data_IF_305779884124
#
_entry.id   IF_305779884124
#
_cell.length_a   1.000
_cell.length_b   1.000
_cell.length_c   1.000
_cell.angle_alpha   90.00
_cell.angle_beta   90.00
_cell.angle_gamma   90.00
#
_symmetry.space_group_name_H-M   'P 1'
#
loop_
_entity.id
_entity.type
_entity.pdbx_description
1 polymer ?
#
# COMPACT_ATOMS: atom_id res chain seq x y z
N UNK A 1 9.85 3.57 -8.21
CA UNK A 1 11.04 3.86 -9.60
C UNK A 1 12.35 3.02 -8.68
N UNK A 2 12.58 2.50 -9.56
CA UNK A 2 13.79 1.10 -9.51
C UNK A 2 14.97 1.30 -10.29
N UNK A 3 16.23 0.54 -10.14
CA UNK A 3 17.40 0.52 -10.38
C UNK A 3 17.47 1.03 -12.04
N UNK A 4 16.53 0.09 -12.17
CA UNK A 4 16.41 0.48 -14.18
C UNK A 4 15.94 1.28 -14.66
N UNK A 5 15.13 2.28 -13.92
CA UNK A 5 14.72 3.34 -14.48
C UNK A 5 15.92 4.62 -13.68
N UNK A 6 16.23 4.43 -12.97
CA UNK A 6 17.79 5.01 -12.59
C UNK A 6 18.80 5.00 -13.54
N UNK A 7 19.05 3.74 -14.11
CA UNK A 7 19.87 3.57 -15.07
C UNK A 7 19.38 3.98 -16.54
N UNK A 8 18.48 4.27 -16.39
CA UNK A 8 18.13 4.80 -18.01
C UNK A 8 17.68 6.36 -18.17
N UNK A 9 17.58 6.56 -16.80
CA UNK A 9 16.90 8.04 -16.73
C UNK A 9 18.33 8.85 -16.60
N UNK A 10 19.74 7.89 -16.21
CA UNK A 10 21.23 8.71 -16.66
C UNK A 10 21.94 8.28 -17.90
N UNK A 11 21.40 7.79 -19.01
CA UNK A 11 21.68 7.53 -20.19
C UNK A 11 21.13 8.99 -21.14
N UNK A 12 19.97 9.34 -20.42
CA UNK A 12 19.63 10.69 -20.91
C UNK A 12 20.11 11.94 -20.31
N UNK A 13 20.81 13.25 -21.63
CA UNK A 13 21.82 14.11 -20.98
C UNK A 13 20.93 14.86 -19.41
N UNK A 14 21.36 15.90 -19.16
CA UNK A 14 21.00 16.40 -18.33
C UNK A 14 19.94 17.54 -18.73
N UNK A 15 20.26 18.06 -19.91
CA UNK A 15 19.88 19.39 -20.26
C UNK A 15 18.95 19.02 -21.26
N UNK A 16 18.55 17.56 -21.58
CA UNK A 16 17.69 17.23 -22.18
C UNK A 16 16.21 16.96 -21.45
N UNK A 17 15.07 18.10 -22.23
CA UNK A 17 14.38 18.15 -21.76
C UNK A 17 13.38 17.10 -21.67
N UNK A 18 13.59 15.87 -22.50
CA UNK A 18 12.70 14.54 -22.06
C UNK A 18 13.06 13.53 -20.46
N UNK A 19 14.33 14.25 -20.17
CA UNK A 19 15.00 13.66 -18.75
C UNK A 19 14.08 13.89 -17.34
N UNK A 20 13.71 15.07 -17.67
CA UNK A 20 12.90 16.05 -16.81
C UNK A 20 10.97 15.13 -17.11
N UNK A 21 10.88 15.27 -18.14
CA UNK A 21 9.68 14.40 -18.26
C UNK A 21 9.21 12.92 -17.70
N UNK A 22 10.79 12.42 -18.35
CA UNK A 22 10.65 10.94 -17.61
C UNK A 22 11.20 10.50 -15.89
N UNK A 23 11.59 12.14 -15.25
CA UNK A 23 11.72 12.01 -13.96
C UNK A 23 10.28 12.30 -13.03
N UNK A 24 9.76 13.28 -13.38
CA UNK A 24 8.15 13.68 -13.39
C UNK A 24 7.06 12.48 -13.56
N UNK A 25 7.24 11.98 -14.66
CA UNK A 25 6.30 10.36 -14.53
C UNK A 25 6.67 9.53 -13.59
N UNK A 26 8.16 8.89 -13.62
CA UNK A 26 8.71 8.06 -12.21
C UNK A 26 8.64 8.72 -10.98
N UNK A 27 8.26 9.95 -10.82
CA UNK A 27 7.56 10.33 -9.28
C UNK A 27 6.40 10.42 -9.30
N UNK A 28 5.73 10.42 -10.09
CA UNK A 28 3.81 10.49 -10.30
C UNK A 28 3.60 8.73 -9.63
N UNK A 29 4.53 7.95 -10.46
CA UNK A 29 4.03 6.70 -10.34
C UNK A 29 4.23 5.85 -9.13
N UNK A 30 5.80 6.30 -8.38
CA UNK A 30 5.82 6.25 -7.14
C UNK A 30 5.51 6.78 -5.99
N UNK A 31 4.71 7.79 -6.16
CA UNK A 31 3.35 8.55 -5.39
C UNK A 31 2.20 7.91 -5.24
N UNK A 32 1.66 7.15 -6.18
CA UNK A 32 0.34 6.21 -6.83
C UNK A 32 0.21 5.22 -5.75
N UNK A 33 1.74 4.53 -5.77
CA UNK A 33 2.13 3.53 -5.47
C UNK A 33 1.84 3.29 -4.23
N UNK A 34 2.74 4.59 -3.13
CA UNK A 34 2.31 4.52 -1.90
C UNK A 34 0.86 5.15 -1.45
N UNK A 35 0.01 5.97 -1.77
CA UNK A 35 -0.72 6.08 -2.08
C UNK A 35 -1.70 4.51 -1.74
N UNK A 36 -1.92 3.87 -2.73
CA UNK A 36 -2.55 2.49 -2.93
C UNK A 36 -1.80 1.69 -1.87
N UNK A 37 -0.55 1.43 -1.39
CA UNK A 37 -0.30 0.86 -0.48
C UNK A 37 -0.38 1.36 0.78
N UNK A 38 -0.90 2.40 1.35
CA UNK A 38 -1.19 3.21 2.37
C UNK A 38 -2.86 2.96 2.99
N UNK A 39 -3.93 2.64 1.42
CA UNK A 39 -5.11 2.08 1.71
C UNK A 39 -5.12 0.95 2.21
N UNK A 40 -4.33 0.33 1.29
CA UNK A 40 -4.37 -1.42 1.46
C UNK A 40 -3.77 -1.42 2.75
N UNK A 41 -2.80 -1.17 3.10
CA UNK A 41 -2.08 -1.26 4.38
C UNK A 41 -3.39 -1.21 5.63
N UNK A 42 -4.33 0.57 5.08
CA UNK A 42 -4.78 0.92 6.22
C UNK A 42 -6.23 -0.03 6.19
N UNK A 43 -6.49 -0.33 5.26
CA UNK A 43 -7.90 -1.47 5.05
C UNK A 43 -7.69 -3.16 5.97
N UNK A 44 -6.00 -3.59 5.54
CA UNK A 44 -5.82 -4.29 6.68
C UNK A 44 -5.73 -4.88 7.96
N UNK A 45 -5.32 -3.42 8.07
CA UNK A 45 -5.93 -3.00 9.79
C UNK A 45 -6.81 -3.19 10.39
N UNK A 46 -7.74 -2.46 8.95
CA UNK A 46 -9.73 -1.94 9.64
C UNK A 46 -10.26 -3.59 9.83
N UNK A 47 -9.11 -4.69 8.90
CA UNK A 47 -10.46 -5.87 8.98
C UNK A 47 -9.79 -6.81 9.88
N UNK A 48 -8.43 -6.71 10.35
CA UNK A 48 -7.87 -7.81 11.45
C UNK A 48 -8.89 -6.70 12.82
N UNK A 49 -8.74 -5.45 12.59
CA UNK A 49 -9.76 -5.19 14.13
C UNK A 49 -11.28 -5.52 14.29
N UNK A 50 -12.23 -5.66 13.17
CA UNK A 50 -13.23 -6.27 13.24
C UNK A 50 -13.39 -7.47 13.40
N UNK A 51 -12.51 -8.28 12.88
CA UNK A 51 -12.42 -9.88 13.19
C UNK A 51 -11.92 -9.87 14.81
N UNK A 52 -11.30 -8.88 15.09
CA UNK A 52 -10.83 -9.52 16.73
C UNK A 52 -12.09 -8.36 17.54
N UNK A 53 -12.49 -7.77 17.05
CA UNK A 53 -14.01 -7.46 17.62
C UNK A 53 -15.10 -8.52 17.59
N UNK A 54 -15.32 -8.69 16.55
CA UNK A 54 -16.22 -10.20 16.29
C UNK A 54 -16.22 -11.04 16.67
N UNK A 55 -14.82 -11.71 17.02
CA UNK A 55 -14.22 -12.49 18.23
C UNK A 55 -14.24 -12.57 19.73
N UNK A 56 -14.37 -11.59 20.11
CA UNK A 56 -14.25 -11.01 21.22
C UNK A 56 -15.80 -10.98 21.98
N UNK A 57 -16.49 -10.91 20.97
CA UNK A 57 -18.42 -10.15 21.19
C UNK A 57 -18.93 -11.33 20.54
N UNK A 58 -18.24 -12.43 20.18
CA UNK A 58 -19.08 -13.70 19.34
C UNK A 58 -19.01 -14.59 21.02
N UNK A 59 -20.86 -14.64 21.34
CA UNK A 59 -21.46 -15.33 22.08
C UNK A 59 -20.57 -16.64 21.98
N UNK A 60 -19.85 -17.28 22.53
CA UNK A 60 -19.80 -18.60 22.73
C UNK A 60 -21.09 -19.56 23.26
N UNK A 61 -21.90 -19.89 22.43
CA UNK A 61 -23.11 -20.67 22.80
C UNK A 61 -22.88 -21.71 23.74
N UNK A 62 -22.08 -21.86 24.23
CA UNK A 62 -21.86 -22.87 25.45
C UNK A 62 -21.69 -22.10 26.99
N UNK A 63 -22.81 -21.63 27.12
CA UNK A 63 -23.62 -21.88 29.05
C UNK A 63 -25.30 -22.59 28.49
N UNK A 64 -24.75 -23.94 28.06
CA UNK A 64 -26.18 -24.43 28.49
C UNK A 64 -25.42 -25.55 29.65
N UNK A 65 -25.62 -25.03 30.64
CA UNK A 65 -25.57 -25.67 31.86
C UNK A 65 -27.29 -25.90 32.72
N UNK A 66 -27.71 -27.28 32.12
CA UNK A 66 -28.55 -28.21 32.59
C UNK A 66 -28.31 -28.08 34.32
N UNK A 67 -29.42 -28.36 34.96
CA UNK A 67 -29.66 -28.67 36.09
C UNK A 67 -28.95 -28.23 37.09
#
# INVERSE_FOLDING_TARGET
MDDKFIKELRRISRDDRRRSEFMIQGLKETLQERKEEGVFKRWLRRRKIRKSISERFSPDSSSSHKQ
#
